data_IF_414183630294
#
_entry.id   IF_414183630294
#
_cell.length_a   1.000
_cell.length_b   1.000
_cell.length_c   1.000
_cell.angle_alpha   90.00
_cell.angle_beta   90.00
_cell.angle_gamma   90.00
#
_symmetry.space_group_name_H-M   'P 1'
#
loop_
_entity.id
_entity.type
_entity.pdbx_description
1 polymer ?
2 non-polymer ?
3 non-polymer ?
4 water ?
#
# COMPACT_ATOMS: atom_id res chain seq x y z
N UNK A 1 10.69 -1.93 16.25
CA UNK A 1 9.36 -2.03 15.67
C UNK A 1 8.64 -0.68 15.73
N UNK A 2 7.64 -0.55 14.88
CA UNK A 2 6.79 0.62 14.75
C UNK A 2 5.39 0.22 15.17
N UNK A 3 4.71 1.11 15.90
CA UNK A 3 3.35 0.86 16.29
C UNK A 3 2.42 0.98 15.08
N UNK A 4 1.47 0.05 14.97
CA UNK A 4 0.47 0.05 13.93
C UNK A 4 -0.87 0.38 14.54
N UNK A 5 -1.69 1.27 13.95
CA UNK A 5 -1.41 1.95 12.68
C UNK A 5 -0.30 2.97 12.79
N UNK A 6 0.42 3.15 11.70
CA UNK A 6 1.56 4.03 11.62
C UNK A 6 1.38 5.04 10.52
N UNK A 7 1.77 6.29 10.76
CA UNK A 7 1.75 7.32 9.76
C UNK A 7 3.16 7.74 9.39
N UNK A 8 3.51 7.53 8.13
CA UNK A 8 4.78 7.98 7.60
C UNK A 8 4.58 9.27 6.82
N UNK A 9 5.13 10.40 7.29
CA UNK A 9 5.03 11.61 6.48
C UNK A 9 5.82 11.46 5.19
N UNK A 10 5.29 12.05 4.11
CA UNK A 10 5.94 12.11 2.81
C UNK A 10 6.11 13.60 2.48
N UNK A 11 7.21 14.23 2.96
CA UNK A 11 7.26 15.68 2.95
C UNK A 11 7.25 16.25 1.55
N UNK A 12 6.35 17.17 1.26
CA UNK A 12 6.21 17.70 -0.07
C UNK A 12 5.61 16.72 -1.07
N UNK A 13 4.96 15.69 -0.56
CA UNK A 13 4.28 14.73 -1.42
C UNK A 13 5.24 13.79 -2.12
N UNK A 14 4.70 13.16 -3.15
CA UNK A 14 5.44 12.17 -3.90
C UNK A 14 5.77 12.73 -5.28
N UNK A 15 6.74 12.05 -5.95
CA UNK A 15 7.25 12.46 -7.24
C UNK A 15 7.68 11.21 -7.99
N UNK A 16 7.67 11.18 -9.33
CA UNK A 16 8.22 10.02 -10.03
C UNK A 16 9.66 9.76 -9.59
N UNK A 17 9.92 8.45 -9.50
CA UNK A 17 11.20 7.86 -9.11
C UNK A 17 11.37 7.78 -7.59
N UNK A 18 10.38 8.19 -6.83
CA UNK A 18 10.38 7.98 -5.40
C UNK A 18 9.94 6.55 -5.09
N UNK A 19 10.74 5.87 -4.30
CA UNK A 19 10.51 4.46 -3.92
C UNK A 19 10.27 4.40 -2.42
N UNK A 20 9.08 3.90 -2.04
CA UNK A 20 8.70 3.75 -0.66
C UNK A 20 8.78 2.26 -0.30
N UNK A 21 9.51 1.95 0.78
CA UNK A 21 9.74 0.57 1.19
C UNK A 21 9.13 0.37 2.59
N UNK A 22 8.31 -0.67 2.70
CA UNK A 22 7.70 -1.07 3.96
C UNK A 22 8.17 -2.49 4.28
N UNK A 23 8.77 -2.67 5.44
CA UNK A 23 9.27 -3.98 5.91
C UNK A 23 8.50 -4.37 7.15
N UNK A 24 8.11 -5.63 7.22
CA UNK A 24 7.50 -6.14 8.43
C UNK A 24 7.34 -7.63 8.37
N UNK A 25 6.47 -8.14 9.24
CA UNK A 25 6.10 -9.55 9.24
C UNK A 25 4.59 -9.65 9.33
N UNK A 26 4.01 -10.49 8.47
CA UNK A 26 2.58 -10.73 8.53
C UNK A 26 2.25 -11.50 9.78
N UNK A 27 1.22 -11.11 10.52
CA UNK A 27 0.84 -11.84 11.72
C UNK A 27 0.34 -13.23 11.34
N UNK A 28 0.45 -14.20 12.27
CA UNK A 28 0.08 -15.56 11.94
C UNK A 28 -1.34 -15.80 11.49
N UNK A 29 -2.27 -15.03 11.99
CA UNK A 29 -3.64 -15.36 11.60
C UNK A 29 -4.21 -14.17 10.84
N UNK A 30 -3.41 -13.54 10.01
CA UNK A 30 -3.77 -12.26 9.43
C UNK A 30 -5.10 -12.33 8.67
N UNK A 31 -5.86 -11.23 8.77
CA UNK A 31 -7.06 -11.02 7.97
C UNK A 31 -6.91 -9.95 6.92
N UNK A 32 -6.17 -8.88 7.22
CA UNK A 32 -6.15 -7.73 6.33
C UNK A 32 -4.90 -6.90 6.60
N UNK A 33 -4.43 -6.22 5.53
CA UNK A 33 -3.38 -5.21 5.61
C UNK A 33 -3.83 -4.03 4.77
N UNK A 34 -3.44 -2.81 5.14
CA UNK A 34 -3.71 -1.69 4.26
C UNK A 34 -2.58 -0.69 4.28
N UNK A 35 -2.25 -0.20 3.08
CA UNK A 35 -1.46 1.02 2.87
C UNK A 35 -2.39 2.08 2.32
N UNK A 36 -2.32 3.29 2.86
CA UNK A 36 -3.14 4.43 2.43
C UNK A 36 -2.27 5.64 2.15
N UNK A 37 -2.01 5.90 0.85
CA UNK A 37 -1.31 7.12 0.43
C UNK A 37 -2.34 8.23 0.38
N UNK A 38 -2.22 9.19 1.28
CA UNK A 38 -3.27 10.20 1.49
C UNK A 38 -2.85 11.59 1.02
N UNK A 39 -3.84 12.27 0.44
CA UNK A 39 -3.82 13.71 0.18
C UNK A 39 -4.84 14.33 1.11
N UNK A 40 -4.38 14.83 2.26
CA UNK A 40 -5.32 15.24 3.27
C UNK A 40 -6.19 14.05 3.69
N UNK A 41 -7.51 14.23 3.68
CA UNK A 41 -8.42 13.13 3.98
C UNK A 41 -8.63 12.21 2.79
N UNK A 42 -8.28 12.63 1.58
CA UNK A 42 -8.45 11.75 0.46
C UNK A 42 -7.39 10.66 0.46
N UNK A 43 -7.78 9.50 -0.06
CA UNK A 43 -6.84 8.40 -0.22
C UNK A 43 -6.55 8.24 -1.70
N UNK A 44 -5.37 8.71 -2.11
CA UNK A 44 -4.95 8.59 -3.50
C UNK A 44 -4.82 7.14 -3.91
N UNK A 45 -4.25 6.32 -3.03
CA UNK A 45 -3.96 4.92 -3.35
C UNK A 45 -4.07 4.12 -2.08
N UNK A 46 -5.12 3.27 -2.04
CA UNK A 46 -5.36 2.30 -0.98
C UNK A 46 -4.99 0.94 -1.54
N UNK A 47 -4.06 0.29 -0.89
CA UNK A 47 -3.57 -1.05 -1.25
C UNK A 47 -3.91 -1.99 -0.13
N UNK A 48 -4.80 -2.95 -0.39
CA UNK A 48 -5.49 -3.69 0.68
C UNK A 48 -5.52 -5.18 0.42
N UNK A 49 -4.47 -5.91 0.81
CA UNK A 49 -4.53 -7.38 0.88
C UNK A 49 -5.61 -7.85 1.87
N UNK A 50 -6.49 -8.72 1.39
CA UNK A 50 -7.52 -9.38 2.17
C UNK A 50 -7.26 -10.89 2.13
N UNK A 51 -7.03 -11.48 3.30
CA UNK A 51 -6.65 -12.88 3.39
C UNK A 51 -7.84 -13.84 3.35
N UNK A 52 -9.07 -13.36 3.56
CA UNK A 52 -10.22 -14.24 3.57
C UNK A 52 -11.45 -13.44 3.23
N UNK A 53 -11.58 -13.11 1.95
CA UNK A 53 -12.79 -12.53 1.43
C UNK A 53 -13.49 -13.66 0.68
N UNK A 54 -14.61 -14.15 1.21
CA UNK A 54 -15.29 -15.25 0.58
C UNK A 54 -14.36 -16.45 0.35
N UNK A 55 -13.51 -16.71 1.30
CA UNK A 55 -12.61 -17.87 1.26
C UNK A 55 -11.63 -17.79 0.10
N UNK A 56 -11.32 -16.57 -0.32
CA UNK A 56 -10.26 -16.23 -1.27
C UNK A 56 -9.29 -15.26 -0.61
N UNK A 57 -8.08 -15.24 -1.16
CA UNK A 57 -7.15 -14.14 -0.89
C UNK A 57 -7.15 -13.20 -2.08
N UNK A 58 -7.27 -11.91 -1.85
CA UNK A 58 -7.38 -10.94 -2.94
C UNK A 58 -6.67 -9.66 -2.53
N UNK A 59 -6.13 -8.96 -3.52
CA UNK A 59 -5.60 -7.62 -3.34
C UNK A 59 -6.63 -6.65 -3.89
N UNK A 60 -7.12 -5.74 -3.04
CA UNK A 60 -8.06 -4.70 -3.42
C UNK A 60 -7.34 -3.36 -3.43
N UNK A 61 -7.43 -2.60 -4.54
CA UNK A 61 -6.90 -1.25 -4.59
C UNK A 61 -8.02 -0.27 -4.94
N UNK A 62 -7.96 0.93 -4.39
CA UNK A 62 -8.97 1.93 -4.63
C UNK A 62 -8.46 3.32 -4.25
N UNK A 63 -9.34 4.29 -4.48
CA UNK A 63 -9.14 5.72 -4.15
C UNK A 63 -10.39 6.17 -3.40
N UNK A 64 -10.19 7.03 -2.40
CA UNK A 64 -11.29 7.60 -1.64
C UNK A 64 -11.25 9.11 -1.81
N UNK A 65 -12.35 9.68 -2.31
CA UNK A 65 -12.46 11.12 -2.56
C UNK A 65 -13.67 11.64 -1.81
N UNK A 66 -13.48 12.69 -1.00
CA UNK A 66 -14.57 13.24 -0.22
C UNK A 66 -15.34 12.16 0.54
N UNK A 67 -14.58 11.21 1.08
CA UNK A 67 -15.09 10.15 1.93
C UNK A 67 -15.90 9.11 1.16
N UNK A 68 -15.76 9.03 -0.17
CA UNK A 68 -16.43 8.06 -1.02
C UNK A 68 -15.39 7.19 -1.71
N UNK A 69 -15.52 5.86 -1.55
CA UNK A 69 -14.66 4.94 -2.29
C UNK A 69 -15.10 4.86 -3.75
N UNK A 70 -14.11 4.75 -4.62
CA UNK A 70 -14.38 4.66 -6.04
C UNK A 70 -14.41 3.22 -6.51
N UNK A 71 -14.09 3.02 -7.78
CA UNK A 71 -14.09 1.70 -8.38
C UNK A 71 -12.88 0.88 -7.92
N UNK A 72 -13.15 -0.30 -7.36
CA UNK A 72 -12.05 -1.19 -6.96
C UNK A 72 -11.32 -1.76 -8.17
N UNK A 73 -10.01 -1.94 -8.00
CA UNK A 73 -9.16 -2.72 -8.88
C UNK A 73 -8.69 -3.93 -8.10
N UNK A 74 -8.98 -5.13 -8.58
CA UNK A 74 -8.72 -6.38 -7.85
C UNK A 74 -7.74 -7.30 -8.59
N UNK A 75 -6.92 -8.01 -7.82
CA UNK A 75 -5.81 -8.89 -8.28
C UNK A 75 -5.98 -10.19 -7.45
N UNK A 76 -5.96 -11.39 -8.03
CA UNK A 76 -5.92 -12.63 -7.27
C UNK A 76 -4.50 -13.12 -7.03
N UNK A 77 -3.51 -12.63 -7.79
CA UNK A 77 -2.14 -12.98 -7.44
C UNK A 77 -1.84 -12.35 -6.08
N UNK A 78 -1.45 -13.16 -5.11
CA UNK A 78 -1.42 -12.79 -3.73
C UNK A 78 -0.11 -13.26 -3.12
N UNK A 79 0.86 -12.36 -2.94
CA UNK A 79 2.20 -12.80 -2.58
C UNK A 79 2.48 -12.94 -1.11
N UNK A 80 1.53 -12.57 -0.26
CA UNK A 80 1.74 -12.58 1.16
C UNK A 80 1.40 -13.93 1.74
N UNK A 81 2.05 -14.27 2.86
CA UNK A 81 1.78 -15.48 3.58
C UNK A 81 1.79 -15.14 5.06
N UNK A 82 0.77 -15.64 5.76
CA UNK A 82 0.67 -15.45 7.20
C UNK A 82 1.95 -15.89 7.90
N UNK A 83 2.42 -15.09 8.85
CA UNK A 83 3.56 -15.40 9.67
C UNK A 83 4.91 -15.08 9.04
N UNK A 84 4.97 -14.59 7.79
CA UNK A 84 6.27 -14.43 7.11
C UNK A 84 6.69 -12.97 6.99
N UNK A 85 8.02 -12.74 6.99
CA UNK A 85 8.55 -11.41 6.70
C UNK A 85 8.31 -10.98 5.27
N UNK A 86 7.93 -9.72 5.11
CA UNK A 86 7.61 -9.17 3.79
C UNK A 86 8.31 -7.82 3.59
N UNK A 87 8.39 -7.49 2.30
CA UNK A 87 8.77 -6.17 1.85
C UNK A 87 7.79 -5.73 0.78
N UNK A 88 7.17 -4.57 1.00
CA UNK A 88 6.37 -3.95 -0.03
C UNK A 88 7.13 -2.74 -0.52
N UNK A 89 7.33 -2.64 -1.83
CA UNK A 89 7.92 -1.47 -2.45
C UNK A 89 6.93 -0.84 -3.38
N UNK A 90 6.73 0.46 -3.18
CA UNK A 90 5.82 1.24 -4.01
C UNK A 90 6.68 2.28 -4.72
N UNK A 91 6.78 2.14 -6.05
CA UNK A 91 7.56 3.05 -6.87
C UNK A 91 6.58 3.99 -7.56
N UNK A 92 6.78 5.29 -7.36
CA UNK A 92 5.91 6.28 -8.00
C UNK A 92 6.46 6.50 -9.41
N UNK A 93 5.60 6.32 -10.41
CA UNK A 93 5.95 6.55 -11.79
C UNK A 93 5.06 7.67 -12.29
N UNK A 94 5.34 8.20 -13.51
CA UNK A 94 4.58 9.35 -13.99
C UNK A 94 3.07 9.13 -14.08
N UNK A 95 2.64 7.92 -14.47
CA UNK A 95 1.23 7.64 -14.68
C UNK A 95 0.64 6.65 -13.69
N UNK A 96 1.47 6.01 -12.83
CA UNK A 96 0.96 4.99 -11.95
C UNK A 96 1.86 4.86 -10.73
N UNK A 97 1.28 4.20 -9.70
CA UNK A 97 2.09 3.58 -8.66
C UNK A 97 2.39 2.15 -9.12
N UNK A 98 3.61 1.70 -8.93
CA UNK A 98 3.98 0.30 -9.21
C UNK A 98 4.34 -0.35 -7.91
N UNK A 99 3.78 -1.53 -7.65
CA UNK A 99 3.97 -2.25 -6.41
C UNK A 99 4.72 -3.56 -6.71
N UNK A 100 5.76 -3.82 -5.94
CA UNK A 100 6.49 -5.10 -5.92
C UNK A 100 6.49 -5.60 -4.49
N UNK A 101 6.30 -6.91 -4.32
CA UNK A 101 6.33 -7.55 -3.00
C UNK A 101 7.44 -8.59 -3.02
N UNK A 102 8.33 -8.52 -2.05
CA UNK A 102 9.41 -9.50 -1.97
C UNK A 102 10.13 -9.57 -3.31
N UNK A 103 10.39 -8.41 -3.91
CA UNK A 103 11.17 -8.29 -5.13
C UNK A 103 10.52 -8.89 -6.38
N UNK A 104 9.22 -9.10 -6.35
CA UNK A 104 8.47 -9.54 -7.51
C UNK A 104 7.39 -8.50 -7.81
N UNK A 105 7.35 -8.07 -9.07
CA UNK A 105 6.30 -7.16 -9.51
C UNK A 105 4.91 -7.75 -9.22
N UNK A 106 4.04 -6.91 -8.67
CA UNK A 106 2.68 -7.31 -8.32
C UNK A 106 1.66 -6.60 -9.21
N UNK A 107 1.64 -5.26 -9.22
CA UNK A 107 0.56 -4.56 -9.90
C UNK A 107 0.99 -3.11 -10.15
N UNK A 108 0.24 -2.47 -11.04
CA UNK A 108 0.25 -1.03 -11.29
C UNK A 108 -1.12 -0.46 -10.93
N UNK A 109 -1.13 0.80 -10.50
CA UNK A 109 -2.37 1.50 -10.20
C UNK A 109 -2.27 2.91 -10.77
N UNK A 110 -3.08 3.20 -11.78
CA UNK A 110 -2.99 4.51 -12.44
C UNK A 110 -3.39 5.63 -11.50
N UNK A 111 -2.75 6.80 -11.65
CA UNK A 111 -3.04 7.92 -10.80
C UNK A 111 -4.44 8.48 -11.10
N UNK A 112 -5.28 8.48 -10.07
CA UNK A 112 -6.58 9.13 -10.08
C UNK A 112 -6.50 10.51 -9.43
N UNK A 113 -5.79 10.59 -8.32
CA UNK A 113 -5.41 11.84 -7.69
C UNK A 113 -4.14 12.35 -8.38
N UNK A 114 -4.21 13.54 -8.95
CA UNK A 114 -3.19 14.03 -9.84
C UNK A 114 -2.20 14.98 -9.18
N UNK A 115 -2.55 15.51 -8.01
CA UNK A 115 -1.66 16.42 -7.29
C UNK A 115 -0.70 15.58 -6.44
N UNK A 116 0.30 15.01 -7.12
CA UNK A 116 1.25 14.09 -6.51
C UNK A 116 1.94 14.77 -5.34
N UNK A 117 2.28 16.05 -5.52
CA UNK A 117 3.04 16.77 -4.49
C UNK A 117 2.19 17.17 -3.28
N UNK A 118 0.93 16.72 -3.22
CA UNK A 118 0.07 16.86 -2.05
C UNK A 118 -0.24 15.55 -1.37
N UNK A 119 0.29 14.43 -1.89
CA UNK A 119 0.10 13.11 -1.28
C UNK A 119 1.18 12.96 -0.22
N UNK A 120 0.92 13.49 0.97
CA UNK A 120 1.95 13.79 1.93
C UNK A 120 1.94 12.87 3.16
N UNK A 121 1.17 11.80 3.14
CA UNK A 121 1.18 10.85 4.24
C UNK A 121 0.96 9.45 3.69
N UNK A 122 1.62 8.49 4.30
CA UNK A 122 1.35 7.07 4.10
C UNK A 122 0.90 6.45 5.42
N UNK A 123 -0.35 5.98 5.47
CA UNK A 123 -0.84 5.22 6.59
C UNK A 123 -0.59 3.74 6.36
N UNK A 124 -0.18 3.04 7.41
CA UNK A 124 0.07 1.62 7.38
C UNK A 124 -0.73 0.98 8.50
N UNK A 125 -1.61 0.03 8.16
CA UNK A 125 -2.51 -0.55 9.13
C UNK A 125 -2.71 -2.03 8.87
N UNK A 126 -3.30 -2.70 9.87
CA UNK A 126 -3.69 -4.08 9.75
C UNK A 126 -2.74 -5.05 10.45
N UNK A 127 -2.77 -6.30 9.98
CA UNK A 127 -2.35 -7.44 10.77
C UNK A 127 -0.88 -7.76 10.46
N UNK A 128 -0.04 -6.83 10.86
CA UNK A 128 1.38 -6.89 10.65
C UNK A 128 2.11 -6.47 11.90
N UNK A 129 3.34 -6.97 12.03
CA UNK A 129 4.39 -6.38 12.85
C UNK A 129 5.20 -5.52 11.91
N UNK A 130 5.21 -4.20 12.12
CA UNK A 130 5.87 -3.29 11.23
C UNK A 130 7.31 -3.02 11.72
N UNK A 131 8.29 -3.26 10.86
CA UNK A 131 9.68 -3.08 11.19
C UNK A 131 10.25 -1.73 10.73
N UNK A 132 9.92 -1.29 9.52
CA UNK A 132 10.49 -0.09 8.96
C UNK A 132 9.58 0.44 7.87
N UNK A 133 9.61 1.76 7.68
CA UNK A 133 8.93 2.39 6.58
C UNK A 133 9.77 3.59 6.17
N UNK A 134 10.22 3.62 4.91
CA UNK A 134 11.15 4.65 4.48
C UNK A 134 11.02 4.87 2.99
N UNK A 135 11.77 5.87 2.52
CA UNK A 135 11.74 6.20 1.10
C UNK A 135 13.12 6.63 0.60
N UNK A 136 13.29 6.55 -0.71
CA UNK A 136 14.49 7.04 -1.35
C UNK A 136 14.13 7.39 -2.79
N UNK A 137 15.04 8.07 -3.48
CA UNK A 137 14.90 8.36 -4.91
C UNK A 137 15.78 7.37 -5.68
N UNK A 138 15.25 6.73 -6.73
CA UNK A 138 16.07 5.87 -7.56
C UNK A 138 16.76 6.64 -8.71
X LIG B 1 -17.07 -0.08 -1.38
X LIG B 1 -17.21 0.73 0.62
X LIG B 1 -16.28 0.34 -3.62
X LIG B 1 -16.13 -0.07 0.59
X LIG B 1 -15.30 -0.23 1.81
X LIG B 1 -14.29 -1.37 1.78
X LIG B 1 -13.37 -1.39 2.99
X LIG B 1 -10.03 -0.62 5.64
X LIG B 1 -7.77 -1.11 8.51
X LIG B 1 -7.18 -2.68 6.83
X LIG B 1 -10.63 -1.17 4.54
X LIG B 1 -11.86 -0.35 -0.83
X LIG B 1 -11.62 -0.29 1.66
X LIG B 1 -16.02 -0.50 -0.69
X LIG B 1 -17.30 -1.83 -3.12
X LIG B 1 -17.36 -0.33 -2.79
X LIG B 1 -18.78 0.10 -3.11
X LIG B 1 -17.76 0.74 -0.59
X LIG B 1 -12.39 -0.23 2.95
X LIG B 1 -11.51 -0.25 4.12
X LIG B 1 -11.46 0.84 4.89
X LIG B 1 -10.53 0.61 5.82
X LIG B 1 -8.98 -1.19 6.47
X LIG B 1 -8.78 -0.61 7.70
X LIG B 1 -7.52 -0.60 9.72
X LIG B 1 -8.18 -2.20 6.00
X LIG B 1 -6.39 -3.67 6.40
X LIG B 1 -6.96 -2.13 8.05
X LIG B 1 -6.02 -2.60 8.85
X LIG B 1 -14.13 -1.28 4.21
X LIG B 1 -14.63 -2.55 4.56
X LIG B 1 -13.50 -1.37 0.59
X LIG B 1 -12.61 -0.27 0.49
X LIG B 1 -12.79 -0.28 -1.90
X LIG B 1 -10.82 -1.45 1.61
X LIG B 1 -16.71 1.15 -4.21
X LIG B 1 -15.81 -0.35 -4.32
X LIG B 1 -15.49 0.76 -2.99
X LIG B 1 -15.98 -0.40 2.64
X LIG B 1 -14.80 0.72 2.01
X LIG B 1 -14.80 -2.34 1.75
X LIG B 1 -12.81 -2.33 3.00
X LIG B 1 -10.51 -2.12 4.04
X LIG B 1 -11.33 -1.32 -0.92
X LIG B 1 -11.15 0.46 -0.93
X LIG B 1 -10.96 0.58 1.59
X LIG B 1 -15.32 -1.20 -1.13
X LIG B 1 -18.12 -2.16 -3.77
X LIG B 1 -17.36 -2.42 -2.20
X LIG B 1 -16.36 -2.12 -3.61
X LIG B 1 -18.78 1.02 -3.70
X LIG B 1 -19.37 0.30 -2.21
X LIG B 1 -19.34 -0.65 -3.68
X LIG B 1 -12.91 0.72 3.02
X LIG B 1 -9.40 0.20 8.07
X LIG B 1 -8.34 -2.64 5.02
X LIG B 1 -15.18 -2.45 5.51
X LIG B 1 -13.80 -3.25 4.71
X LIG B 1 -15.31 -2.93 3.80
X LIG B 1 -13.18 0.68 0.49
X LIG B 1 -13.41 -1.02 -1.79
X LIG B 1 -10.98 -1.93 2.45
X LIG C 1 -10.61 -4.90 4.45
X LIG C 1 -11.28 -4.58 5.83
X LIG C 1 -11.70 -4.30 6.84
#
# INVERSE_FOLDING_TARGET
PLIVPYNLPLPGGVVPRMLITILGTVKPNANRIALDFQRGNDVAFHFNPRFNENNRRVIVCNTKLDNNWGREERQSVFPFESGKPFKIQVLVEPDHFKVAVNDAHLLQYNHRVKKLNEISKLGISGDIDLTSASYTMI
A1H5A N1 N3 C4 C5 C6 C7 C8 C10 C13 C15 C17 C20 C21 C22 C1 C2 C3 N2 C9 N4 N5 N6 C11 C12 F1 C14 F2 C16 F3 O1 C18 O2 C19 O3 O4 H8 H9 H7 H10 H11 H12 H13 H17 H22 H23 H25 H27 H3 H1 H2 H6 H4 H5 H14 H15 H16 H19 H20 H18 H21 H24 H26
SCN S C N
#
